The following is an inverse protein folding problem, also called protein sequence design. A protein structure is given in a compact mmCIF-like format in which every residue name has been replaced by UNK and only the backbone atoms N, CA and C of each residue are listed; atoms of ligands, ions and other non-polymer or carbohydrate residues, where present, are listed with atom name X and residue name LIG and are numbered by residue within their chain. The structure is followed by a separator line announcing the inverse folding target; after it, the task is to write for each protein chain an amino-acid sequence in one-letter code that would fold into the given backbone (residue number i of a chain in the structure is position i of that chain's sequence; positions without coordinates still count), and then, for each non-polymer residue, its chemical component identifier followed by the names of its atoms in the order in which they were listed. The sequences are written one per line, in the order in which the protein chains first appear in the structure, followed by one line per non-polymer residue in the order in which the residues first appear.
data_IF_796147662564
#
_entry.id   IF_796147662564
#
_cell.length_a   1.000
_cell.length_b   1.000
_cell.length_c   1.000
_cell.angle_alpha   90.00
_cell.angle_beta   90.00
_cell.angle_gamma   90.00
#
_symmetry.space_group_name_H-M   'P 1'
#
loop_
_entity.id
_entity.type
_entity.pdbx_description
1 polymer ?
#
# COMPACT_ATOMS: atom_id res chain seq x y z
N UNK A 1 16.85 -0.05 -15.23
CA UNK A 1 15.83 -0.72 -16.34
C UNK A 1 14.67 0.43 -16.26
N UNK A 2 14.23 0.72 -17.36
CA UNK A 2 13.17 1.54 -17.74
C UNK A 2 11.81 1.05 -16.68
N UNK A 3 10.84 1.69 -16.87
CA UNK A 3 9.68 1.08 -15.75
C UNK A 3 9.00 0.14 -16.95
N UNK A 4 8.30 -0.37 -16.54
CA UNK A 4 7.41 -1.67 -16.84
C UNK A 4 6.20 -1.64 -17.58
N UNK A 5 5.78 -1.74 -18.94
CA UNK A 5 5.07 -1.24 -19.21
C UNK A 5 3.27 -2.42 -19.41
N UNK A 6 3.45 -3.41 -18.85
CA UNK A 6 3.06 -4.48 -18.40
C UNK A 6 2.09 -4.33 -17.58
N UNK A 7 2.49 -3.48 -16.23
CA UNK A 7 1.59 -3.09 -15.34
C UNK A 7 0.74 -1.99 -15.32
N UNK A 8 0.23 -2.12 -14.53
CA UNK A 8 -0.44 -0.32 -14.50
C UNK A 8 -1.37 -0.42 -13.16
N UNK A 9 -1.82 -1.41 -12.29
CA UNK A 9 -2.19 -0.81 -11.23
C UNK A 9 -0.89 -1.97 -10.19
N UNK A 10 -0.88 -1.26 -8.69
CA UNK A 10 -0.35 -1.69 -7.99
C UNK A 10 -1.04 -1.36 -6.41
N UNK A 11 -1.15 -2.83 -5.84
CA UNK A 11 -1.29 -3.06 -4.51
C UNK A 11 -0.07 -2.77 -3.69
N UNK A 12 -0.15 -1.81 -2.69
CA UNK A 12 0.56 -1.62 -2.01
C UNK A 12 -0.24 -1.44 -0.07
N UNK A 13 0.29 -3.43 0.11
CA UNK A 13 0.04 -3.28 1.91
C UNK A 13 0.70 -2.27 2.55
N UNK A 14 0.02 -1.71 3.49
CA UNK A 14 0.48 -1.14 4.85
C UNK A 14 0.96 -1.87 5.94
N UNK A 15 1.54 -0.96 7.00
CA UNK A 15 2.05 -1.79 8.49
C UNK A 15 1.00 -2.31 9.36
N UNK A 16 -0.59 -1.94 9.34
CA UNK A 16 -1.70 -1.32 10.12
C UNK A 16 -1.23 -0.65 11.20
N UNK A 17 -1.68 -0.72 12.66
CA UNK A 17 -1.41 0.10 13.76
C UNK A 17 0.08 -0.03 14.49
N UNK A 18 0.76 1.25 15.10
CA UNK A 18 2.05 1.22 15.55
C UNK A 18 1.62 0.44 16.79
N UNK A 19 3.01 -0.69 16.35
CA UNK A 19 3.45 -1.28 18.08
C UNK A 19 4.94 -0.82 17.97
N UNK A 20 5.23 -1.41 19.33
CA UNK A 20 6.61 -1.82 19.26
C UNK A 20 7.79 -2.60 18.62
N UNK A 21 8.44 -1.93 17.76
CA UNK A 21 9.18 -3.17 17.10
C UNK A 21 8.54 -2.73 15.50
N UNK A 22 7.33 -1.74 15.01
CA UNK A 22 6.74 -2.01 13.89
C UNK A 22 6.14 -0.70 13.81
N UNK A 23 7.13 0.71 13.35
CA UNK A 23 5.90 2.05 14.03
C UNK A 23 6.07 3.18 13.58
N UNK A 24 6.72 4.04 13.05
CA UNK A 24 5.99 5.10 11.76
C UNK A 24 6.99 5.50 10.88
N UNK A 25 7.90 4.67 10.67
CA UNK A 25 8.90 4.25 9.66
C UNK A 25 8.32 3.78 8.68
N UNK A 26 7.00 3.18 8.62
CA UNK A 26 6.26 2.48 7.50
C UNK A 26 5.19 3.33 7.39
N UNK A 27 5.26 4.15 7.40
CA UNK A 27 4.22 5.35 7.01
C UNK A 27 5.23 6.50 6.14
N UNK A 28 6.49 6.47 6.79
CA UNK A 28 7.26 7.19 5.87
C UNK A 28 7.72 6.13 4.94
N UNK A 29 8.40 4.96 4.87
CA UNK A 29 8.19 4.14 3.62
C UNK A 29 7.00 3.89 2.81
N UNK A 30 5.87 3.80 3.01
CA UNK A 30 4.78 3.74 2.34
C UNK A 30 4.88 5.18 1.63
N UNK A 31 4.54 6.08 2.73
CA UNK A 31 4.20 7.38 1.63
C UNK A 31 5.36 7.51 0.46
N UNK A 32 6.39 7.00 0.82
CA UNK A 32 7.40 7.49 -0.14
C UNK A 32 7.45 6.58 -1.67
N UNK A 33 7.05 4.84 -1.23
CA UNK A 33 6.20 4.16 -2.58
C UNK A 33 5.19 4.74 -3.16
N UNK A 34 4.10 5.07 -2.66
CA UNK A 34 3.02 5.91 -3.16
C UNK A 34 3.57 6.75 -3.89
N UNK A 35 4.33 8.09 -3.40
CA UNK A 35 4.46 9.23 -4.23
C UNK A 35 5.43 8.32 -5.29
N UNK A 36 6.62 7.66 -5.77
CA UNK A 36 7.41 7.33 -6.24
C UNK A 36 6.79 6.31 -7.81
N UNK A 37 5.66 5.68 -7.28
CA UNK A 37 4.49 4.47 -8.03
C UNK A 37 3.75 5.58 -9.40
N UNK A 38 3.26 6.77 -8.27
CA UNK A 38 2.10 7.52 -9.17
C UNK A 38 3.34 8.33 -10.24
N UNK A 39 4.50 8.98 -9.65
CA UNK A 39 5.36 10.18 -10.06
C UNK A 39 5.64 8.92 -11.68
N UNK A 40 5.50 7.32 -11.51
CA UNK A 40 6.08 6.77 -12.80
C UNK A 40 4.58 6.44 -13.63
N UNK A 41 3.23 7.11 -13.09
CA UNK A 41 1.95 6.99 -13.69
C UNK A 41 1.77 5.70 -13.38
N UNK A 42 1.88 5.34 -12.70
CA UNK A 42 1.07 3.87 -11.86
C UNK A 42 -0.42 3.93 -10.78
N UNK A 43 -0.99 3.39 -11.03
CA UNK A 43 -2.39 3.17 -10.70
C UNK A 43 -1.82 2.93 -9.16
N UNK A 44 -2.19 3.55 -7.75
CA UNK A 44 -2.17 2.74 -6.86
C UNK A 44 -3.29 2.94 -5.68
N UNK A 45 -3.34 1.59 -5.19
CA UNK A 45 -3.90 0.94 -4.19
C UNK A 45 -3.67 0.63 -3.21
N UNK A 46 -3.81 1.53 -2.23
CA UNK A 46 -3.32 1.37 -0.76
C UNK A 46 -4.34 0.74 0.32
N UNK A 47 -3.71 -0.23 0.83
CA UNK A 47 -4.40 -0.38 2.11
C UNK A 47 -3.78 -0.63 3.14
N UNK A 48 -4.03 0.15 4.57
CA UNK A 48 -3.89 0.68 5.72
C UNK A 48 -4.38 0.39 7.21
N UNK A 49 -5.09 -0.29 7.89
CA UNK A 49 -6.06 -0.03 9.39
C UNK A 49 -5.18 0.98 10.01
N UNK A 50 -3.89 1.51 10.08
CA UNK A 50 -3.94 2.88 10.71
C UNK A 50 -4.46 4.16 10.02
N UNK A 51 -5.57 4.78 10.68
CA UNK A 51 -6.24 6.01 10.14
C UNK A 51 -5.16 7.43 10.17
N UNK A 52 -4.02 7.02 11.36
CA UNK A 52 -3.16 8.30 11.62
C UNK A 52 -1.80 8.23 11.05
N UNK A 53 -2.19 7.49 9.77
CA UNK A 53 -0.67 8.11 8.56
C UNK A 53 -0.66 8.75 7.50
N UNK A 54 0.07 9.65 7.27
CA UNK A 54 0.01 10.62 5.80
C UNK A 54 -0.20 9.42 4.63
N UNK A 55 0.57 8.30 4.37
CA UNK A 55 0.04 7.30 3.51
C UNK A 55 -1.36 7.39 3.09
N UNK A 56 -2.38 7.42 3.97
CA UNK A 56 -3.54 6.78 3.67
C UNK A 56 -4.67 8.57 3.67
N UNK A 57 -3.83 9.95 3.40
CA UNK A 57 -4.44 10.85 3.06
C UNK A 57 -5.45 10.21 2.00
N UNK A 58 -6.35 10.60 1.41
CA UNK A 58 -7.14 10.54 0.59
C UNK A 58 -6.36 11.16 -0.94
N UNK A 59 -5.47 11.76 -1.14
CA UNK A 59 -4.93 12.44 -2.37
C UNK A 59 -3.38 11.55 -2.54
N UNK A 60 -3.15 10.60 -1.85
CA UNK A 60 -1.98 9.94 -1.78
C UNK A 60 -2.03 8.97 -3.51
N UNK A 61 -2.59 7.81 -2.52
CA UNK A 61 -3.08 6.84 -3.55
C UNK A 61 -4.32 7.47 -4.32
N UNK A 62 -4.45 6.28 -5.62
CA UNK A 62 -5.97 6.23 -6.16
C UNK A 62 -7.04 6.04 -5.68
N UNK A 63 -6.63 4.60 -5.05
CA UNK A 63 -7.44 4.14 -4.19
C UNK A 63 -7.07 4.06 -2.51
N UNK A 64 -7.53 4.34 -1.43
CA UNK A 64 -7.50 3.94 -0.41
C UNK A 64 -8.12 3.33 0.78
N UNK A 65 -7.80 2.24 1.29
CA UNK A 65 -8.83 1.60 2.01
C UNK A 65 -8.22 1.68 3.32
N UNK A 66 -8.85 2.34 4.35
CA UNK A 66 -8.50 2.09 5.98
C UNK A 66 -9.22 0.88 6.21
N UNK A 67 -9.12 -0.33 6.39
CA UNK A 67 -9.41 -1.35 6.10
C UNK A 67 -8.35 -2.67 6.91
N UNK A 68 -8.83 -3.45 7.83
CA UNK A 68 -7.95 -4.64 8.42
C UNK A 68 -6.70 -5.51 7.57
N UNK A 69 -5.74 -5.43 7.66
CA UNK A 69 -4.79 -5.72 6.86
C UNK A 69 -4.13 -7.31 7.40
N UNK A 70 -5.67 -7.73 6.78
CA UNK A 70 -5.78 -9.16 6.55
C UNK A 70 -5.46 -9.45 5.59
N UNK A 71 -5.62 -11.46 5.61
CA UNK A 71 -5.75 -11.78 3.95
C UNK A 71 -7.24 -11.86 3.39
N UNK A 72 -8.28 -11.88 4.37
CA UNK A 72 -9.59 -11.77 3.73
C UNK A 72 -10.12 -9.99 3.16
N UNK A 73 -9.43 -9.02 4.15
CA UNK A 73 -9.67 -7.74 3.95
C UNK A 73 -8.81 -7.50 2.12
N UNK A 74 -7.58 -7.84 2.60
CA UNK A 74 -7.10 -7.96 1.13
C UNK A 74 -7.67 -9.12 -0.31
N UNK A 75 -7.76 -9.99 -0.05
CA UNK A 75 -8.19 -10.80 -0.87
C UNK A 75 -9.88 -10.18 -1.84
N UNK A 76 -10.73 -9.56 -0.97
CA UNK A 76 -11.58 -8.77 -1.10
C UNK A 76 -11.37 -7.68 -2.06
N UNK A 77 -10.49 -6.98 -1.78
CA UNK A 77 -9.54 -5.43 -2.50
C UNK A 77 -9.23 -6.02 -3.66
N UNK A 78 -8.45 -6.88 -3.45
CA UNK A 78 -7.95 -8.18 -4.89
C UNK A 78 -8.52 -8.23 -5.77
N UNK A 79 -10.09 -8.95 -5.24
CA UNK A 79 -10.94 -9.60 -6.24
C UNK A 79 -12.09 -8.14 -6.85
N UNK A 80 -11.72 -6.66 -6.24
CA UNK A 80 -12.64 -5.46 -6.71
C UNK A 80 -11.39 -4.67 -7.16
N UNK A 81 -10.62 -4.51 -7.50
CA UNK A 81 -9.55 -3.78 -7.81
C UNK A 81 -8.88 -4.45 -8.84
N UNK A 82 -8.53 -5.31 -8.60
CA UNK A 82 -7.81 -6.16 -10.03
C UNK A 82 -6.23 -5.97 -10.31
N UNK A 83 -5.17 -5.70 -9.13
CA UNK A 83 -3.90 -5.17 -9.19
C UNK A 83 -3.08 -6.58 -10.29
N UNK A 84 -2.26 -5.45 -11.03
CA UNK A 84 -1.68 -6.55 -11.65
C UNK A 84 -0.75 -7.00 -10.83
N UNK A 85 0.26 -6.38 -9.60
CA UNK A 85 1.37 -6.21 -9.39
C UNK A 85 1.17 -6.03 -7.93
N UNK A 86 1.61 -6.82 -6.49
CA UNK A 86 2.05 -6.32 -5.36
C UNK A 86 3.11 -5.61 -5.07
N UNK A 87 3.64 -4.67 -3.69
CA UNK A 87 4.28 -4.01 -3.41
C UNK A 87 4.68 -4.42 -2.27
N UNK A 88 4.78 -5.74 -1.25
CA UNK A 88 4.41 -6.03 0.24
C UNK A 88 5.85 -5.75 0.72
N UNK A 89 7.04 -5.12 0.41
CA UNK A 89 8.00 -4.89 1.07
C UNK A 89 8.26 -3.53 1.78
N UNK A 90 7.09 -2.87 1.81
CA UNK A 90 7.05 -1.08 2.60
C UNK A 90 5.82 -1.14 4.01
N UNK A 91 5.51 -2.50 4.38
CA UNK A 91 4.67 -2.36 5.44
C UNK A 91 5.04 -3.05 6.43
N UNK A 92 6.21 -3.47 6.67
CA UNK A 92 6.96 -4.11 7.41
C UNK A 92 6.42 -5.63 7.87
N UNK A 93 6.99 -6.65 9.13
CA UNK A 93 6.13 -7.67 9.25
C UNK A 93 4.72 -8.15 8.58
N UNK A 94 3.84 -6.94 9.07
CA UNK A 94 2.73 -7.16 8.68
C UNK A 94 2.24 -7.16 6.87
N UNK A 95 3.36 -6.28 6.02
CA UNK A 95 3.11 -6.42 4.57
C UNK A 95 3.67 -8.26 4.34
N UNK A 96 4.30 -8.40 5.08
CA UNK A 96 5.13 -10.17 4.79
C UNK A 96 4.26 -10.90 5.08
N UNK A 97 3.56 -11.53 6.33
CA UNK A 97 2.80 -12.19 6.50
C UNK A 97 1.42 -12.18 5.62
#
# INVERSE_FOLDING_TARGET
MPRRDDIHTILVPGSGPIVIGQAAEFDYSGTQAVKALRAQGYRVVLVNSNPATIMTDPELADATYIEPTTPEALEAIIAQERPDAMLPTVGGQTGLN
#
